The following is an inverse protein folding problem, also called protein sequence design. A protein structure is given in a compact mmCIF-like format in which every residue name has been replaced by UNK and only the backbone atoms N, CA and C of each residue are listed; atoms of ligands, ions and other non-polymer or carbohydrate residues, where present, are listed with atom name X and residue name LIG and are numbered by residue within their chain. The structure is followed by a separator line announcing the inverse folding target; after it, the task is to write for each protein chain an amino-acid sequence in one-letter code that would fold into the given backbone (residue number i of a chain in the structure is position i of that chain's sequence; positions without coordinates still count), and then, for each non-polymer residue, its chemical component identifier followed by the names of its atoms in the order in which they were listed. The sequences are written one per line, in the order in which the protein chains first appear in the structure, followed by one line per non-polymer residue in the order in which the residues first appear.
data_IF_238924764117
#
_entry.id   IF_238924764117
#
_cell.length_a   1.000
_cell.length_b   1.000
_cell.length_c   1.000
_cell.angle_alpha   90.00
_cell.angle_beta   90.00
_cell.angle_gamma   90.00
#
_symmetry.space_group_name_H-M   'P 1'
#
loop_
_entity.id
_entity.type
_entity.pdbx_description
1 polymer ?
#
# COMPACT_ATOMS: atom_id res chain seq x y z
N UNK A 1 2.80 -0.42 17.66
CA UNK A 1 2.51 -1.00 16.21
C UNK A 1 3.27 0.18 15.86
N UNK A 2 4.04 0.08 14.42
CA UNK A 2 5.05 0.93 13.97
C UNK A 2 4.79 1.27 12.09
N UNK A 3 4.56 1.52 11.49
CA UNK A 3 4.55 2.14 10.31
C UNK A 3 6.38 2.69 9.77
N UNK A 4 6.39 1.80 8.92
CA UNK A 4 8.20 2.32 8.41
C UNK A 4 7.97 2.11 7.04
N UNK A 5 8.69 3.30 6.21
CA UNK A 5 8.84 2.54 4.91
C UNK A 5 10.19 1.32 4.27
N UNK A 6 9.73 0.73 3.10
CA UNK A 6 10.39 -0.63 3.30
C UNK A 6 11.66 -0.25 2.71
N UNK A 7 12.98 -0.77 3.19
CA UNK A 7 14.40 -0.60 2.96
C UNK A 7 15.23 -1.17 2.89
N UNK A 8 16.76 -1.50 2.83
CA UNK A 8 17.27 -2.84 3.41
C UNK A 8 17.22 -3.14 4.81
N UNK A 9 17.62 -2.02 5.61
CA UNK A 9 17.62 -2.72 6.63
C UNK A 9 16.34 -3.12 7.41
N UNK A 10 15.12 -3.01 6.87
CA UNK A 10 14.36 -4.05 7.56
C UNK A 10 13.24 -5.13 6.26
N UNK A 11 13.79 -4.65 5.26
CA UNK A 11 12.92 -6.22 4.30
C UNK A 11 13.27 -7.32 4.86
N UNK A 12 13.78 -7.70 5.79
CA UNK A 12 13.83 -9.31 6.38
C UNK A 12 12.47 -9.22 6.88
N UNK A 13 12.01 -8.50 7.14
CA UNK A 13 10.49 -8.69 7.96
C UNK A 13 9.77 -9.41 7.05
N UNK A 14 9.91 -9.11 6.02
CA UNK A 14 8.62 -9.40 5.08
C UNK A 14 8.75 -11.09 4.39
N UNK A 15 10.22 -11.47 4.93
CA UNK A 15 10.33 -12.95 4.75
C UNK A 15 8.92 -13.86 5.86
N UNK A 16 8.59 -13.43 6.54
CA UNK A 16 8.02 -14.18 7.83
C UNK A 16 6.44 -13.20 7.33
N UNK A 17 6.24 -12.54 6.27
CA UNK A 17 4.96 -12.17 6.17
C UNK A 17 4.16 -12.92 4.88
N UNK A 18 3.16 -13.02 5.39
CA UNK A 18 2.08 -13.95 4.61
C UNK A 18 0.85 -13.45 4.26
N UNK A 19 0.81 -12.81 2.93
CA UNK A 19 -0.65 -12.15 2.60
C UNK A 19 -1.41 -13.35 2.37
N UNK A 20 -2.39 -12.65 1.96
CA UNK A 20 -3.92 -13.37 1.51
C UNK A 20 -4.17 -14.76 0.84
N UNK A 21 -3.23 -14.37 0.07
CA UNK A 21 -3.18 -15.40 -1.19
C UNK A 21 -1.71 -16.28 -0.88
N UNK A 22 -1.56 -16.31 0.27
CA UNK A 22 -0.18 -16.80 0.60
C UNK A 22 1.06 -17.19 0.25
N UNK A 23 1.44 -15.72 -0.89
CA UNK A 23 2.28 -15.91 -1.49
C UNK A 23 3.68 -15.25 -0.15
N UNK A 24 4.72 -15.96 -0.44
CA UNK A 24 6.06 -15.99 0.36
C UNK A 24 7.13 -14.52 -0.45
N UNK A 25 7.91 -13.74 0.09
CA UNK A 25 8.39 -12.79 -0.06
C UNK A 25 9.29 -13.05 -0.13
N UNK A 26 10.81 -12.81 -1.24
CA UNK A 26 11.68 -13.46 -1.68
C UNK A 26 12.96 -11.97 -1.33
N UNK A 27 13.74 -12.31 -0.77
CA UNK A 27 14.49 -10.98 -0.54
C UNK A 27 15.20 -10.48 -1.43
N UNK A 28 15.69 -10.99 -2.66
CA UNK A 28 16.52 -10.80 -4.07
C UNK A 28 15.23 -10.02 -4.80
N UNK A 29 14.04 -10.28 -4.94
CA UNK A 29 12.80 -9.75 -5.32
C UNK A 29 12.71 -8.37 -5.05
N UNK A 30 12.50 -8.78 -3.48
CA UNK A 30 12.32 -7.21 -2.73
C UNK A 30 13.45 -6.52 -2.85
N UNK A 31 14.67 -6.85 -2.85
CA UNK A 31 15.99 -5.98 -3.27
C UNK A 31 15.64 -5.69 -4.48
N UNK A 32 15.53 -5.89 -5.25
CA UNK A 32 15.31 -5.62 -6.89
C UNK A 32 13.75 -4.65 -7.19
N UNK A 33 13.01 -4.73 -6.25
CA UNK A 33 11.67 -3.73 -5.99
C UNK A 33 12.15 -2.47 -5.80
N UNK A 34 13.16 -2.35 -4.63
CA UNK A 34 13.73 -1.49 -4.02
C UNK A 34 14.20 -0.33 -4.68
N UNK A 35 15.21 -1.15 -5.50
CA UNK A 35 15.69 -0.30 -6.76
C UNK A 35 15.28 0.47 -8.15
N UNK A 36 13.63 -0.46 -7.88
CA UNK A 36 13.02 0.42 -8.95
C UNK A 36 12.49 1.93 -8.99
N UNK A 37 13.00 3.02 -9.33
CA UNK A 37 12.74 4.24 -9.43
C UNK A 37 11.24 4.81 -9.73
N UNK A 38 10.65 4.78 -8.65
CA UNK A 38 9.09 5.36 -8.46
C UNK A 38 8.64 4.49 -7.46
N UNK A 39 8.88 3.29 -7.20
CA UNK A 39 7.97 2.26 -6.68
C UNK A 39 8.37 2.46 -5.10
N UNK A 40 7.74 2.19 -3.68
CA UNK A 40 7.76 2.29 -2.71
C UNK A 40 6.97 1.35 -2.12
N UNK A 41 7.62 0.43 -0.87
CA UNK A 41 7.05 -0.32 -0.04
C UNK A 41 7.17 0.05 1.15
N UNK A 42 6.14 -0.34 1.69
CA UNK A 42 5.61 0.20 3.28
C UNK A 42 5.39 -1.19 4.03
N UNK A 43 6.06 -1.04 5.94
CA UNK A 43 5.49 -2.45 6.55
C UNK A 43 4.53 -1.37 7.50
N UNK A 44 3.54 -2.07 8.36
CA UNK A 44 3.48 -2.18 9.30
C UNK A 44 4.03 -3.67 10.38
N UNK A 45 4.44 -3.09 11.69
CA UNK A 45 5.01 -3.99 12.18
C UNK A 45 4.84 -3.49 13.82
N UNK A 46 4.50 -4.99 14.35
CA UNK A 46 4.11 -5.08 15.72
C UNK A 46 5.15 -6.17 16.35
N UNK A 47 5.60 -6.25 17.61
CA UNK A 47 6.50 -6.48 18.42
C UNK A 47 7.69 -7.48 17.19
N UNK A 48 8.59 -6.27 16.53
CA UNK A 48 9.42 -6.75 15.22
C UNK A 48 8.94 -7.50 14.72
N UNK A 49 8.05 -7.91 14.27
CA UNK A 49 7.01 -8.84 12.79
C UNK A 49 6.28 -7.75 12.19
N UNK A 50 6.38 -7.80 10.73
CA UNK A 50 5.63 -7.30 9.89
C UNK A 50 4.20 -8.06 10.11
N UNK A 51 3.60 -7.25 9.87
CA UNK A 51 1.72 -7.76 9.93
C UNK A 51 0.96 -6.62 9.04
N UNK A 52 1.39 -6.04 8.37
CA UNK A 52 1.16 -5.10 7.35
C UNK A 52 1.72 -4.68 6.38
N UNK A 53 1.30 -5.03 4.85
CA UNK A 53 2.61 -4.35 3.82
C UNK A 53 1.44 -3.73 2.99
N UNK A 54 2.04 -2.68 2.08
CA UNK A 54 1.46 -1.88 1.52
C UNK A 54 2.60 -1.62 0.13
N UNK A 55 1.95 -1.33 -1.22
CA UNK A 55 3.11 -0.74 -2.04
C UNK A 55 2.34 -0.16 -3.32
N UNK A 56 3.30 0.63 -3.57
CA UNK A 56 2.53 1.64 -4.90
C UNK A 56 3.60 2.25 -5.39
N UNK A 57 3.65 3.24 -6.60
CA UNK A 57 3.95 4.07 -7.12
C UNK A 57 3.80 5.39 -7.83
N UNK A 58 4.96 5.74 -7.74
CA UNK A 58 4.90 7.75 -8.35
C UNK A 58 4.88 7.51 -9.96
N UNK A 59 3.15 8.09 -10.28
CA UNK A 59 3.30 8.18 -11.59
C UNK A 59 3.19 9.72 -11.76
N UNK A 60 4.62 10.05 -12.93
CA UNK A 60 4.74 11.26 -13.21
C UNK A 60 3.78 11.67 -14.42
N UNK A 61 3.48 12.56 -14.27
CA UNK A 61 2.72 13.32 -15.65
C UNK A 61 3.46 14.25 -16.45
N UNK A 62 3.17 14.54 -17.73
CA UNK A 62 4.10 15.24 -18.66
C UNK A 62 4.11 16.81 -18.45
N UNK A 63 3.10 17.20 -17.28
CA UNK A 63 3.40 18.02 -16.77
C UNK A 63 4.18 18.87 -15.82
N UNK A 64 4.60 17.90 -15.28
CA UNK A 64 5.40 17.78 -14.15
C UNK A 64 4.40 17.68 -12.55
N UNK A 65 3.67 16.82 -12.67
CA UNK A 65 2.69 16.63 -11.64
C UNK A 65 2.89 15.20 -11.35
N UNK A 66 2.55 14.60 -10.18
CA UNK A 66 3.18 13.71 -9.77
C UNK A 66 1.70 13.04 -9.13
N UNK A 67 1.35 11.40 -9.07
CA UNK A 67 0.46 10.77 -8.01
C UNK A 67 0.48 10.16 -7.52
N UNK A 68 0.07 9.58 -6.28
CA UNK A 68 0.51 7.87 -5.90
C UNK A 68 -0.26 7.22 -6.04
N UNK A 69 0.35 6.11 -6.80
CA UNK A 69 -0.72 5.34 -7.11
C UNK A 69 -0.54 3.71 -6.04
N UNK A 70 -1.42 3.25 -4.63
CA UNK A 70 -1.24 2.65 -3.73
C UNK A 70 -1.83 1.42 -4.51
N UNK A 71 -1.15 0.51 -5.06
CA UNK A 71 -1.36 -0.89 -5.50
C UNK A 71 -2.00 -1.76 -4.85
N UNK A 72 -1.39 -1.80 -4.34
CA UNK A 72 -1.68 -3.33 -2.93
C UNK A 72 -1.57 -3.07 -1.54
N UNK A 73 -2.80 -3.33 -0.64
CA UNK A 73 -2.58 -2.89 0.72
C UNK A 73 -3.00 -4.07 1.49
N UNK A 74 -1.79 -4.89 2.69
CA UNK A 74 -2.54 -6.55 2.75
C UNK A 74 -2.33 -6.09 4.68
N UNK A 75 -3.07 -6.87 5.20
CA UNK A 75 -2.69 -6.80 6.80
C UNK A 75 -3.48 -8.45 7.02
N UNK A 76 -2.20 -9.06 7.95
CA UNK A 76 -2.00 -10.60 8.29
C UNK A 76 -3.50 -10.83 8.76
N UNK A 77 -3.72 -12.13 8.71
CA UNK A 77 -5.25 -12.42 9.40
C UNK A 77 -4.95 -12.68 11.09
N UNK A 78 -5.39 -12.40 11.47
CA UNK A 78 -5.48 -11.84 13.16
C UNK A 78 -5.56 -11.03 13.49
N UNK A 79 -4.92 -9.84 12.76
CA UNK A 79 -4.36 -8.44 12.92
C UNK A 79 -5.49 -7.39 11.49
N UNK A 80 -6.20 -7.90 11.36
CA UNK A 80 -7.71 -7.23 10.62
C UNK A 80 -8.55 -7.06 11.98
N UNK A 81 -9.22 -5.76 11.22
CA UNK A 81 -10.42 -5.46 11.79
C UNK A 81 -9.82 -4.43 13.42
N UNK A 82 -8.60 -4.43 13.23
CA UNK A 82 -7.72 -3.52 14.61
C UNK A 82 -7.36 -1.95 14.16
N UNK A 83 -7.90 -1.53 13.06
CA UNK A 83 -7.03 -0.51 12.53
C UNK A 83 -5.55 -0.13 12.01
N UNK A 84 -5.08 -1.36 12.50
CA UNK A 84 -3.89 -1.65 11.33
C UNK A 84 -3.66 -1.07 9.78
N UNK A 85 -4.61 -1.30 9.00
CA UNK A 85 -4.98 -0.91 7.94
C UNK A 85 -4.94 0.23 7.75
N UNK A 86 -5.63 1.24 8.32
CA UNK A 86 -6.24 2.43 8.45
C UNK A 86 -4.74 2.75 8.68
N UNK A 87 -3.96 2.93 9.63
CA UNK A 87 -2.98 3.55 10.06
C UNK A 87 -1.98 3.95 8.83
N UNK A 88 -1.43 2.61 8.38
CA UNK A 88 -0.82 2.17 7.18
C UNK A 88 -1.13 3.01 6.16
N UNK A 89 -2.44 2.86 5.58
CA UNK A 89 -3.15 4.05 4.55
C UNK A 89 -2.50 5.53 4.56
N UNK A 90 -2.97 5.57 6.31
CA UNK A 90 -2.17 7.02 6.29
C UNK A 90 -1.27 7.53 6.70
N UNK A 91 -0.28 6.52 6.86
CA UNK A 91 0.77 6.55 6.62
C UNK A 91 2.17 6.74 5.48
N UNK A 92 0.89 5.58 4.45
CA UNK A 92 1.48 5.96 3.13
C UNK A 92 1.25 7.32 2.43
N UNK A 93 -0.33 7.85 2.56
CA UNK A 93 -0.51 9.02 2.05
C UNK A 93 0.34 10.44 2.58
N UNK A 94 0.69 10.35 3.94
CA UNK A 94 1.68 11.44 4.37
C UNK A 94 2.66 11.22 3.61
N UNK A 95 3.74 10.25 3.64
CA UNK A 95 4.62 9.94 2.75
C UNK A 95 4.62 10.36 1.48
N UNK A 96 3.56 10.14 0.09
CA UNK A 96 3.08 10.55 -0.75
C UNK A 96 3.38 12.02 -0.74
N UNK A 97 2.69 12.77 0.11
CA UNK A 97 2.75 14.19 0.13
C UNK A 97 4.38 14.72 -0.09
N UNK A 98 5.26 14.13 1.02
CA UNK A 98 7.41 14.59 0.79
C UNK A 98 7.41 13.94 -0.18
N UNK A 99 7.24 13.29 -1.56
CA UNK A 99 7.68 12.95 -2.52
C UNK A 99 6.78 13.80 -3.32
N UNK A 100 6.02 14.86 -2.84
CA UNK A 100 5.31 15.88 -4.18
C UNK A 100 4.20 15.31 -4.65
N UNK A 101 3.61 14.67 -4.66
CA UNK A 101 2.16 13.82 -4.97
C UNK A 101 1.41 14.51 -4.74
N UNK A 102 0.46 15.20 -5.36
CA UNK A 102 -1.20 16.01 -5.60
C UNK A 102 -1.92 15.40 -4.80
N UNK A 103 -2.20 13.91 -5.31
CA UNK A 103 -2.77 12.93 -4.79
C UNK A 103 -2.55 11.43 -4.30
N UNK A 104 -3.04 11.19 -3.71
CA UNK A 104 -2.90 9.67 -3.53
C UNK A 104 -4.33 8.47 -4.31
N UNK A 105 -4.57 7.82 -4.86
CA UNK A 105 -5.65 6.79 -5.33
C UNK A 105 -5.34 5.49 -5.30
N UNK A 106 -6.27 4.45 -5.21
CA UNK A 106 -6.38 3.60 -4.94
C UNK A 106 -7.71 2.46 -5.53
N UNK A 107 -7.59 1.38 -5.91
CA UNK A 107 -8.95 0.70 -6.53
C UNK A 107 -9.02 -0.26 -5.48
N UNK A 108 -10.36 -0.71 -5.87
CA UNK A 108 -11.39 -1.43 -4.52
C UNK A 108 -12.24 -1.97 -4.90
N UNK A 109 -13.03 -3.21 -4.79
CA UNK A 109 -13.97 -3.55 -5.15
C UNK A 109 -15.28 -3.32 -4.31
N UNK A 110 -16.06 -2.47 -4.62
CA UNK A 110 -17.84 -2.09 -3.98
C UNK A 110 -18.18 -3.09 -2.90
N UNK A 111 -17.60 -4.58 -3.05
CA UNK A 111 -17.84 -5.56 -2.15
C UNK A 111 -17.73 -6.09 -1.01
N UNK A 112 -16.48 -5.40 -1.12
CA UNK A 112 -14.94 -5.07 -0.02
C UNK A 112 -15.40 -4.40 1.36
N UNK A 113 -16.24 -4.16 2.04
CA UNK A 113 -16.78 -3.24 2.91
C UNK A 113 -16.22 -2.97 4.18
N UNK A 114 -15.19 -4.06 4.33
CA UNK A 114 -14.14 -3.75 5.13
C UNK A 114 -12.96 -2.89 4.59
N UNK A 115 -12.24 -2.94 3.63
CA UNK A 115 -11.47 -2.15 2.74
C UNK A 115 -12.09 -0.89 2.81
N UNK A 116 -13.29 -0.60 2.06
CA UNK A 116 -13.82 0.67 2.03
C UNK A 116 -14.00 1.20 2.99
N UNK A 117 -14.52 0.32 3.94
CA UNK A 117 -14.15 1.30 5.62
C UNK A 117 -13.09 1.87 6.14
N UNK A 118 -12.04 0.80 5.87
CA UNK A 118 -10.36 1.12 6.12
C UNK A 118 -10.34 2.56 5.37
N UNK A 119 -10.16 2.68 4.14
CA UNK A 119 -9.88 3.76 3.30
C UNK A 119 -10.33 5.37 3.55
N UNK A 120 -11.72 5.00 3.94
CA UNK A 120 -12.54 6.30 4.10
C UNK A 120 -12.35 6.99 5.67
N UNK A 121 -11.85 5.67 6.74
CA UNK A 121 -11.50 6.25 7.77
C UNK A 121 -9.90 7.10 7.57
N UNK A 122 -9.44 6.72 6.79
CA UNK A 122 -7.72 6.93 6.12
C UNK A 122 -8.13 8.41 5.88
N UNK A 123 -9.40 9.02 5.22
CA UNK A 123 -9.44 10.22 4.60
C UNK A 123 -9.61 10.32 3.74
N UNK A 124 -9.71 8.84 2.53
CA UNK A 124 -9.85 8.70 1.41
C UNK A 124 -11.80 8.82 0.90
N UNK A 125 -11.62 9.88 -0.24
CA UNK A 125 -12.92 9.74 -0.68
C UNK A 125 -13.53 8.49 -1.72
N UNK A 126 -14.52 8.00 -1.32
CA UNK A 126 -14.94 7.28 -2.45
C UNK A 126 -15.81 8.16 -3.38
N UNK A 127 -15.39 7.61 -5.30
CA UNK A 127 -15.98 8.37 -5.81
C UNK A 127 -16.95 6.94 -6.80
N UNK A 128 -17.88 6.75 -5.85
CA UNK A 128 -18.68 5.57 -6.15
C UNK A 128 -19.89 5.59 -6.96
N UNK A 129 -19.84 7.04 -7.47
CA UNK A 129 -20.79 7.60 -8.37
C UNK A 129 -20.15 7.59 -9.65
N UNK A 130 -18.78 6.99 -10.21
CA UNK A 130 -18.27 6.88 -11.39
C UNK A 130 -18.36 5.98 -11.95
N UNK A 131 -18.31 6.49 -13.39
CA UNK A 131 -19.03 5.38 -14.36
C UNK A 131 -17.92 4.71 -15.06
N UNK A 132 -16.83 4.75 -14.45
CA UNK A 132 -15.10 4.19 -14.81
C UNK A 132 -15.39 2.60 -15.19
N UNK A 133 -14.87 2.33 -15.91
CA UNK A 133 -14.94 0.59 -16.27
C UNK A 133 -13.44 -0.15 -16.64
N UNK A 134 -12.79 -1.24 -16.02
CA UNK A 134 -11.41 -1.62 -16.26
C UNK A 134 -11.49 -2.42 -17.61
N UNK A 135 -10.67 -1.84 -18.70
CA UNK A 135 -10.16 -2.87 -19.74
C UNK A 135 -9.06 -3.79 -19.63
N UNK A 136 -8.73 -4.79 -19.47
CA UNK A 136 -7.79 -5.84 -19.03
C UNK A 136 -7.16 -6.21 -20.78
N UNK A 137 -5.72 -6.00 -21.18
CA UNK A 137 -5.37 -6.68 -22.33
C UNK A 137 -4.39 -7.73 -21.73
N UNK A 138 -4.39 -8.79 -22.61
CA UNK A 138 -3.84 -9.82 -21.71
C UNK A 138 -2.57 -10.31 -23.16
#
# INVERSE_FOLDING_TARGET
MKCELLTEHNLALMLDFIDDENTKYDETVLKAFLHEKNAYGYIAADNGKAIGFAYGYVLNEPNGQKVYYLHAIDVMEGWQNRGYGTELVRFVHEHSKTLGCRKMFLLTHKHNVSACRCYEKAGGICNAVSDDIVFAFK
#
